data_IF_873463420377
#
_entry.id   IF_873463420377
#
_cell.length_a   1.000
_cell.length_b   1.000
_cell.length_c   1.000
_cell.angle_alpha   90.00
_cell.angle_beta   90.00
_cell.angle_gamma   90.00
#
_symmetry.space_group_name_H-M   'P 1'
#
loop_
_entity.id
_entity.type
_entity.pdbx_description
1 polymer ?
#
# COMPACT_ATOMS: atom_id res chain seq x y z
N UNK A 1 15.72 29.91 15.29
CA UNK A 1 15.26 28.52 14.59
C UNK A 1 14.73 28.19 16.26
N UNK A 2 13.20 27.84 15.86
CA UNK A 2 13.24 26.95 16.78
C UNK A 2 13.95 25.59 17.20
N UNK A 3 14.35 24.80 18.07
CA UNK A 3 15.25 23.98 18.71
C UNK A 3 14.40 22.67 18.77
N UNK A 4 14.20 22.19 18.00
CA UNK A 4 13.33 20.91 17.63
C UNK A 4 13.38 20.27 19.18
N UNK A 5 12.68 20.78 20.33
CA UNK A 5 12.80 20.14 21.36
C UNK A 5 11.20 19.32 21.34
N UNK A 6 11.14 18.81 22.71
CA UNK A 6 10.07 17.62 22.94
C UNK A 6 8.62 18.22 22.37
N UNK A 7 8.09 19.51 22.46
CA UNK A 7 7.00 19.83 22.13
C UNK A 7 6.83 19.66 20.25
N UNK A 8 7.82 19.34 19.16
CA UNK A 8 7.50 18.62 18.47
C UNK A 8 7.15 17.50 17.89
N UNK A 9 7.01 16.87 19.39
CA UNK A 9 6.29 15.74 19.53
C UNK A 9 4.55 15.37 19.66
N UNK A 10 4.37 17.06 19.95
CA UNK A 10 2.95 17.51 20.10
C UNK A 10 1.96 16.65 19.44
N UNK A 11 1.70 17.58 18.03
CA UNK A 11 1.00 17.22 17.16
C UNK A 11 1.16 15.89 16.96
N UNK A 12 1.48 14.39 16.54
CA UNK A 12 1.61 13.34 16.27
C UNK A 12 1.15 12.44 17.65
N UNK A 13 1.62 12.85 18.50
CA UNK A 13 0.89 12.23 19.85
C UNK A 13 -0.35 12.12 20.23
N UNK A 14 -0.72 14.21 19.65
CA UNK A 14 -2.15 14.13 20.22
C UNK A 14 -3.07 13.53 18.83
N UNK A 15 -2.79 13.32 17.68
CA UNK A 15 -2.95 13.01 16.72
C UNK A 15 -3.37 11.13 16.82
N UNK A 16 -2.72 10.59 17.28
CA UNK A 16 -2.28 8.87 17.27
C UNK A 16 -3.34 8.99 18.50
N UNK A 17 -2.82 9.41 20.10
CA UNK A 17 -4.13 9.52 21.14
C UNK A 17 -5.54 9.91 20.89
N UNK A 18 -5.88 10.57 20.07
CA UNK A 18 -7.36 10.82 19.78
C UNK A 18 -7.53 10.15 18.23
N UNK A 19 -7.10 9.39 17.52
CA UNK A 19 -6.85 8.25 16.68
C UNK A 19 -7.62 7.07 17.65
N UNK A 20 -6.76 6.60 18.25
CA UNK A 20 -7.10 5.54 19.45
C UNK A 20 -8.74 6.24 20.07
N UNK A 21 -8.65 7.22 21.02
CA UNK A 21 -10.03 7.39 21.95
C UNK A 21 -10.87 7.68 21.12
N UNK A 22 -11.24 8.09 20.07
CA UNK A 22 -12.37 8.47 19.16
C UNK A 22 -12.64 7.64 17.71
N UNK A 23 -11.61 6.59 17.71
CA UNK A 23 -11.86 5.69 16.18
C UNK A 23 -12.04 6.60 15.36
N UNK A 24 -11.66 7.93 15.69
CA UNK A 24 -11.92 8.83 14.24
C UNK A 24 -10.35 9.42 13.70
N UNK A 25 -9.78 8.44 12.74
CA UNK A 25 -8.27 8.97 11.51
C UNK A 25 -8.52 9.94 11.18
N UNK A 26 -9.17 10.30 10.59
CA UNK A 26 -9.41 11.39 10.01
C UNK A 26 -9.67 12.96 10.40
N UNK A 27 -10.63 13.41 11.86
CA UNK A 27 -10.33 14.33 12.58
C UNK A 27 -9.43 14.53 13.64
N UNK A 28 -8.82 13.28 14.03
CA UNK A 28 -7.27 13.13 14.81
C UNK A 28 -6.21 13.74 14.26
N UNK A 29 -6.07 12.96 12.72
CA UNK A 29 -4.75 13.99 11.79
C UNK A 29 -5.04 14.95 11.46
N UNK A 30 -6.61 15.68 11.25
CA UNK A 30 -6.60 17.35 10.96
C UNK A 30 -6.19 18.13 12.27
N UNK A 31 -6.59 17.18 13.69
CA UNK A 31 -6.38 17.95 14.83
C UNK A 31 -4.50 18.43 14.94
N UNK A 32 -4.21 17.28 14.52
CA UNK A 32 -2.54 17.12 14.55
C UNK A 32 -2.11 18.06 13.57
N UNK A 33 -2.33 18.06 12.88
CA UNK A 33 -2.00 19.52 11.32
C UNK A 33 -2.26 20.57 11.64
N UNK A 34 -3.54 20.72 12.31
CA UNK A 34 -4.10 22.04 12.84
C UNK A 34 -3.29 22.71 14.43
N UNK A 35 -2.84 21.62 15.12
CA UNK A 35 -1.92 21.89 15.97
C UNK A 35 -0.26 22.45 16.30
N UNK A 36 0.28 21.02 14.96
CA UNK A 36 1.29 21.66 14.47
C UNK A 36 1.20 22.94 13.77
N UNK A 37 0.65 23.82 12.89
CA UNK A 37 0.57 25.02 12.49
C UNK A 37 0.49 25.77 13.57
N UNK A 38 -0.47 25.58 14.19
CA UNK A 38 -0.72 26.53 15.92
C UNK A 38 0.53 26.83 16.61
N UNK A 39 1.52 25.55 16.79
CA UNK A 39 3.05 25.71 17.20
C UNK A 39 3.95 26.53 16.79
N UNK A 40 3.90 26.41 14.79
CA UNK A 40 4.67 27.42 14.05
C UNK A 40 4.16 28.58 14.20
N UNK A 41 2.67 28.92 14.25
CA UNK A 41 1.94 30.22 14.47
C UNK A 41 2.20 30.90 15.97
N UNK A 42 3.24 30.71 16.88
CA UNK A 42 3.60 31.07 18.25
C UNK A 42 2.01 30.66 18.81
N UNK A 43 1.96 29.93 19.19
CA UNK A 43 0.79 29.41 19.77
C UNK A 43 -0.70 30.14 19.59
N UNK A 44 -0.97 31.43 18.18
CA UNK A 44 -2.23 31.88 18.22
C UNK A 44 -3.02 30.53 17.20
N UNK A 45 -3.95 30.25 18.09
CA UNK A 45 -5.23 29.08 17.52
C UNK A 45 -5.71 29.75 16.17
N UNK A 46 -6.16 30.39 16.02
CA UNK A 46 -7.05 31.40 15.20
C UNK A 46 -6.60 31.48 13.62
N UNK A 47 -5.31 31.70 14.02
CA UNK A 47 -4.27 32.28 12.77
C UNK A 47 -3.49 30.59 12.19
N UNK A 48 -3.66 30.20 13.41
CA UNK A 48 -2.91 28.54 13.26
C UNK A 48 -4.15 27.34 12.20
N UNK A 49 -5.73 27.81 13.07
CA UNK A 49 -6.42 26.91 11.60
C UNK A 49 -6.02 27.76 10.49
N UNK A 50 -6.06 28.96 10.27
CA UNK A 50 -5.84 29.24 8.80
C UNK A 50 -4.75 28.92 8.28
N UNK A 51 -3.23 28.90 8.49
CA UNK A 51 -2.22 28.51 8.02
C UNK A 51 -2.47 26.81 7.90
N UNK A 52 -3.35 25.97 8.80
CA UNK A 52 -3.22 24.94 8.50
C UNK A 52 -4.01 24.51 7.12
N UNK A 53 -5.32 25.12 6.92
CA UNK A 53 -5.79 25.22 5.38
C UNK A 53 -4.80 25.30 4.73
N UNK A 54 -4.23 26.92 4.84
CA UNK A 54 -3.12 27.21 3.42
C UNK A 54 -2.20 26.10 3.70
N UNK A 55 -1.78 25.39 4.39
CA UNK A 55 -0.71 24.17 4.10
C UNK A 55 -1.65 23.00 3.54
N UNK A 56 -2.79 22.87 3.61
CA UNK A 56 -3.10 21.61 3.19
C UNK A 56 -3.05 22.11 1.06
N UNK A 57 -3.35 23.31 0.97
CA UNK A 57 -3.85 24.19 -0.56
C UNK A 57 -2.18 23.70 -1.17
N UNK A 58 -1.08 24.94 0.08
CA UNK A 58 0.08 24.36 -0.25
C UNK A 58 0.70 22.87 -0.72
N UNK A 59 0.39 21.57 -0.25
CA UNK A 59 0.77 20.39 0.03
C UNK A 59 -0.13 19.59 -1.68
N UNK A 60 -1.40 20.51 -2.04
CA UNK A 60 -2.03 19.84 -2.86
C UNK A 60 -1.10 20.55 -4.31
N UNK A 61 -0.56 21.83 -4.35
CA UNK A 61 -0.08 22.37 -5.58
C UNK A 61 1.52 22.29 -5.80
N UNK A 62 2.28 21.51 -4.61
CA UNK A 62 3.06 20.52 -5.02
C UNK A 62 3.20 19.34 -5.96
N UNK A 63 4.03 19.33 -6.62
CA UNK A 63 4.13 18.87 -8.05
C UNK A 63 4.69 17.53 -7.15
N UNK A 64 5.12 17.26 -6.37
CA UNK A 64 5.95 16.25 -6.00
C UNK A 64 4.24 15.44 -5.18
N UNK A 65 3.82 15.79 -3.83
CA UNK A 65 2.82 15.61 -3.51
C UNK A 65 1.21 15.57 -4.61
N UNK A 66 1.27 16.14 -5.43
CA UNK A 66 0.05 16.09 -6.65
C UNK A 66 0.30 14.81 -7.32
N UNK A 67 1.58 14.59 -7.43
CA UNK A 67 1.72 12.94 -8.42
C UNK A 67 1.44 12.18 -7.28
N UNK A 68 1.84 11.99 -5.93
CA UNK A 68 1.48 11.19 -4.95
C UNK A 68 0.01 10.63 -4.37
N UNK A 69 -0.96 12.25 -4.94
CA UNK A 69 -2.32 11.86 -5.13
C UNK A 69 -3.03 11.26 -6.20
N UNK A 70 -2.44 11.41 -7.30
CA UNK A 70 -2.76 11.41 -8.15
C UNK A 70 -2.71 9.89 -8.60
N UNK A 71 -1.39 8.94 -8.47
CA UNK A 71 -0.95 7.90 -8.49
C UNK A 71 -1.90 7.05 -7.20
N UNK A 72 -2.03 7.74 -6.26
CA UNK A 72 -3.23 6.95 -5.16
C UNK A 72 -4.65 6.89 -5.96
N UNK A 73 -5.04 7.73 -6.49
CA UNK A 73 -6.48 7.39 -7.15
C UNK A 73 -6.48 6.64 -8.18
N UNK A 74 -5.30 6.27 -8.97
CA UNK A 74 -5.33 5.57 -10.25
C UNK A 74 -5.25 4.20 -9.99
N UNK A 75 -4.68 4.10 -8.97
CA UNK A 75 -4.19 2.26 -8.59
C UNK A 75 -5.64 2.06 -8.20
N UNK A 76 -6.84 2.61 -7.46
CA UNK A 76 -7.66 2.46 -7.65
C UNK A 76 -8.49 1.84 -8.83
N UNK A 77 -8.54 2.32 -9.80
CA UNK A 77 -9.17 2.18 -11.15
C UNK A 77 -8.48 0.82 -12.01
N UNK A 78 -6.63 0.82 -11.79
CA UNK A 78 -6.06 -0.21 -11.93
C UNK A 78 -6.91 -1.48 -11.35
N UNK A 79 -7.31 -1.92 -10.27
CA UNK A 79 -7.50 -2.72 -9.15
C UNK A 79 -8.86 -3.11 -9.27
N UNK A 80 -9.72 -1.95 -9.93
CA UNK A 80 -11.06 -2.09 -10.64
C UNK A 80 -10.78 -3.07 -11.94
N UNK A 81 -10.19 -1.92 -12.87
CA UNK A 81 -9.85 -2.98 -14.05
C UNK A 81 -9.40 -4.36 -13.89
N UNK A 82 -8.28 -4.78 -12.81
CA UNK A 82 -7.60 -6.13 -12.58
C UNK A 82 -8.83 -7.45 -12.25
N UNK A 83 -10.44 -6.66 -11.41
CA UNK A 83 -11.11 -7.20 -10.78
C UNK A 83 -11.87 -7.31 -11.98
N UNK A 84 -12.43 -6.43 -12.71
CA UNK A 84 -13.51 -7.04 -14.19
C UNK A 84 -12.82 -8.06 -15.13
N UNK A 85 -11.48 -7.53 -15.75
CA UNK A 85 -11.22 -8.41 -15.91
C UNK A 85 -11.39 -9.77 -16.33
N UNK A 86 -11.52 -9.97 -14.90
CA UNK A 86 -11.28 -11.62 -14.31
C UNK A 86 -9.71 -11.96 -14.26
N UNK A 87 -9.01 -11.06 -14.07
CA UNK A 87 -7.02 -11.49 -13.73
C UNK A 87 -7.43 -11.88 -12.51
N UNK A 88 -8.26 -11.62 -10.97
CA UNK A 88 -8.14 -12.05 -10.10
C UNK A 88 -8.59 -12.95 -9.94
N UNK A 89 -10.10 -13.19 -10.23
CA UNK A 89 -10.23 -14.71 -10.59
C UNK A 89 -9.87 -15.66 -11.08
N UNK A 90 -9.16 -15.53 -12.63
CA UNK A 90 -8.45 -16.52 -13.13
C UNK A 90 -6.36 -16.65 -12.66
N UNK A 91 -6.21 -15.53 -11.71
CA UNK A 91 -5.44 -16.12 -11.21
C UNK A 91 -5.67 -16.69 -9.84
N UNK A 92 -6.56 -16.94 -8.95
CA UNK A 92 -7.15 -17.49 -8.09
C UNK A 92 -7.35 -18.93 -8.18
N UNK A 93 -7.90 -19.12 -9.43
CA UNK A 93 -8.35 -20.26 -10.24
C UNK A 93 -6.66 -21.15 -10.43
N UNK A 94 -5.47 -20.60 -11.10
CA UNK A 94 -4.71 -20.93 -11.67
C UNK A 94 -3.29 -21.00 -10.41
N UNK A 95 -3.47 -20.71 -9.27
CA UNK A 95 -3.15 -21.46 -7.97
C UNK A 95 -3.68 -22.48 -7.19
N UNK A 96 -4.79 -22.38 -7.40
CA UNK A 96 -6.05 -23.75 -6.87
C UNK A 96 -5.54 -24.71 -7.70
N UNK A 97 -5.54 -25.02 -9.50
CA UNK A 97 -5.71 -25.95 -10.30
C UNK A 97 -4.08 -26.38 -10.32
N UNK A 98 -2.76 -25.17 -10.32
CA UNK A 98 -1.73 -25.76 -9.48
C UNK A 98 -1.24 -26.35 -8.30
N UNK A 99 -2.28 -26.45 -7.49
CA UNK A 99 -2.34 -27.24 -5.80
C UNK A 99 -1.50 -26.02 -4.92
N UNK A 100 -0.78 -24.86 -5.86
CA UNK A 100 -0.24 -23.87 -5.08
C UNK A 100 -1.28 -23.47 -3.33
N UNK A 101 -2.51 -23.26 -3.83
CA UNK A 101 -2.86 -22.63 -2.88
C UNK A 101 -3.89 -23.55 -2.75
N UNK A 102 -3.88 -24.46 -1.21
CA UNK A 102 -5.31 -25.79 -1.03
C UNK A 102 -5.37 -25.76 0.17
N UNK A 103 -5.29 -24.40 1.05
CA UNK A 103 -5.49 -23.99 2.29
C UNK A 103 -5.62 -23.10 3.28
N UNK A 104 -5.75 -22.36 4.26
CA UNK A 104 -5.76 -21.34 4.49
C UNK A 104 -4.00 -20.84 5.21
N UNK A 105 -3.24 -22.01 5.04
CA UNK A 105 -1.30 -21.63 5.73
C UNK A 105 -0.97 -21.07 4.37
N UNK A 106 -1.39 -22.11 3.70
CA UNK A 106 -0.93 -21.10 1.97
C UNK A 106 -1.51 -20.60 1.45
N UNK A 107 -2.86 -19.97 1.49
CA UNK A 107 -3.37 -18.73 1.58
C UNK A 107 -2.42 -17.26 2.16
N UNK A 108 -2.33 -17.55 3.48
CA UNK A 108 -1.51 -16.82 4.54
C UNK A 108 -0.13 -16.60 4.00
N UNK A 109 0.74 -17.46 3.56
CA UNK A 109 1.48 -17.86 2.80
C UNK A 109 2.17 -16.91 1.34
N UNK A 110 0.78 -17.21 0.82
CA UNK A 110 0.84 -16.30 -0.69
C UNK A 110 0.24 -14.94 -0.09
N UNK A 111 -0.48 -14.41 0.68
CA UNK A 111 -0.68 -13.00 1.12
C UNK A 111 0.59 -12.41 1.47
N UNK A 112 1.48 -13.04 2.48
CA UNK A 112 3.36 -12.50 2.80
C UNK A 112 3.70 -12.41 1.64
N UNK A 113 3.94 -13.38 0.92
CA UNK A 113 4.78 -13.61 -0.24
C UNK A 113 4.61 -12.33 -1.19
N UNK A 114 3.18 -12.15 -1.52
CA UNK A 114 2.69 -10.93 -2.28
C UNK A 114 3.48 -9.71 -1.84
N UNK A 115 3.13 -9.34 -0.82
CA UNK A 115 3.39 -7.85 0.00
C UNK A 115 4.91 -8.02 0.08
N UNK A 116 5.82 -9.00 0.12
CA UNK A 116 7.20 -8.84 0.13
C UNK A 116 7.90 -8.79 -1.43
N UNK A 117 7.06 -9.40 -2.52
CA UNK A 117 7.38 -9.40 -3.64
C UNK A 117 7.49 -7.94 -4.82
N UNK A 118 6.47 -7.76 -4.38
CA UNK A 118 5.45 -6.32 -4.63
C UNK A 118 5.90 -5.52 -3.68
N UNK A 119 6.92 -4.52 -4.07
CA UNK A 119 7.83 -3.50 -2.98
C UNK A 119 8.06 -2.31 -3.68
N UNK A 120 7.24 -1.92 -5.01
CA UNK A 120 7.17 -0.15 -5.21
C UNK A 120 6.97 0.86 -4.32
N UNK A 121 5.90 0.69 -3.86
CA UNK A 121 5.03 1.54 -2.44
C UNK A 121 3.97 1.14 -1.96
N UNK A 122 4.34 1.47 -0.60
CA UNK A 122 3.54 0.51 0.13
C UNK A 122 2.17 0.40 -0.32
N UNK A 123 1.52 1.71 -0.24
CA UNK A 123 -0.01 1.94 -0.64
C UNK A 123 -0.62 0.59 -1.69
N UNK A 124 0.18 0.95 -2.93
CA UNK A 124 0.05 -0.25 -3.91
C UNK A 124 0.07 -2.28 -3.15
N UNK A 125 0.94 -2.18 -2.61
CA UNK A 125 1.38 -3.18 -1.91
C UNK A 125 -0.11 -3.98 -1.08
N UNK A 126 -0.53 -2.92 -0.35
CA UNK A 126 -1.21 -3.40 0.11
C UNK A 126 -2.78 -3.59 -0.31
N UNK A 127 -3.02 -2.90 -1.42
CA UNK A 127 -4.26 -2.81 -2.29
C UNK A 127 -4.17 -4.06 -3.18
N UNK A 128 -2.81 -4.28 -3.54
CA UNK A 128 -2.98 -5.50 -4.32
C UNK A 128 -2.84 -7.02 -3.68
N UNK A 129 -1.77 -7.11 -3.02
CA UNK A 129 -1.74 -8.18 -1.69
C UNK A 129 -3.40 -8.43 -1.38
N UNK A 130 -4.17 -7.54 -0.93
CA UNK A 130 -5.06 -7.34 0.06
C UNK A 130 -6.51 -8.35 -1.35
N UNK A 131 -6.39 -7.34 -2.51
CA UNK A 131 -7.22 -7.82 -3.48
C UNK A 131 -7.12 -9.21 -4.08
N UNK A 132 -5.99 -9.66 -4.12
CA UNK A 132 -5.58 -11.27 -4.82
C UNK A 132 -5.67 -12.12 -3.35
N UNK A 133 -5.34 -11.88 -2.41
CA UNK A 133 -5.47 -12.92 -1.17
C UNK A 133 -7.13 -12.70 -0.46
N UNK A 134 -7.49 -11.52 -0.17
CA UNK A 134 -8.96 -11.97 0.21
C UNK A 134 -9.81 -12.84 -0.23
N UNK A 135 -9.94 -12.95 -1.71
CA UNK A 135 -10.74 -14.16 -1.59
C UNK A 135 -10.42 -15.92 -1.43
N UNK A 136 -9.09 -15.57 -1.62
CA UNK A 136 -8.30 -17.31 -0.91
C UNK A 136 -8.83 -17.49 0.68
N UNK A 137 -8.36 -16.36 1.71
CA UNK A 137 -9.13 -16.24 2.65
C UNK A 137 -10.33 -16.49 2.94
N UNK A 138 -11.26 -15.84 2.65
CA UNK A 138 -12.39 -16.12 2.76
C UNK A 138 -12.72 -17.33 2.24
N UNK A 139 -12.44 -18.29 1.30
CA UNK A 139 -12.69 -19.40 0.48
C UNK A 139 -12.08 -20.38 1.68
N UNK A 140 -10.75 -20.49 2.00
CA UNK A 140 -10.06 -20.60 3.13
C UNK A 140 -10.21 -21.18 4.70
N UNK A 141 -11.60 -19.88 5.43
CA UNK A 141 -12.09 -19.30 6.35
C UNK A 141 -10.87 -19.22 6.73
N UNK A 142 -10.38 -17.81 6.79
CA UNK A 142 -9.24 -17.55 7.25
C UNK A 142 -9.83 -15.98 7.58
N UNK A 143 -9.42 -15.59 9.25
CA UNK A 143 -9.93 -14.28 9.02
C UNK A 143 -9.07 -12.91 8.48
N UNK A 144 -10.29 -11.84 7.79
CA UNK A 144 -9.82 -10.87 7.24
C UNK A 144 -9.21 -10.04 8.25
N UNK A 145 -9.01 -9.83 9.48
CA UNK A 145 -7.80 -9.45 10.67
C UNK A 145 -6.45 -10.07 9.96
N UNK A 146 -6.60 -11.22 9.88
CA UNK A 146 -5.09 -11.74 9.77
C UNK A 146 -4.60 -11.58 8.81
N UNK A 147 -5.53 -11.24 7.64
CA UNK A 147 -5.01 -10.87 6.14
C UNK A 147 -4.65 -9.36 5.91
N UNK A 148 -5.41 -8.64 7.08
CA UNK A 148 -4.44 -7.00 6.98
C UNK A 148 -3.72 -7.24 7.74
N UNK A 149 -3.24 -7.38 9.09
CA UNK A 149 -1.83 -8.03 9.64
C UNK A 149 -0.88 -8.48 8.42
N UNK A 150 -0.62 -9.33 8.16
CA UNK A 150 -0.31 -9.72 7.08
C UNK A 150 0.44 -8.89 5.91
N UNK A 151 -0.57 -9.02 5.28
CA UNK A 151 -0.32 -7.41 4.55
C UNK A 151 0.42 -5.77 5.31
N UNK A 152 -0.35 -5.45 6.30
CA UNK A 152 0.84 -4.44 6.77
C UNK A 152 1.71 -4.81 6.83
N UNK A 153 2.66 -5.65 7.78
CA UNK A 153 3.54 -6.02 8.45
C UNK A 153 4.73 -6.84 7.23
N UNK A 154 3.79 -6.69 5.87
CA UNK A 154 5.02 -6.79 4.73
C UNK A 154 5.08 -5.71 3.74
N UNK A 155 4.02 -4.85 3.65
CA UNK A 155 4.04 -3.79 2.31
C UNK A 155 5.09 -2.81 3.22
N UNK A 156 4.87 -1.73 4.29
CA UNK A 156 5.61 -0.86 4.16
C UNK A 156 7.33 -1.11 5.32
N UNK A 157 7.11 -2.15 5.69
CA UNK A 157 8.44 -2.68 6.30
C UNK A 157 9.55 -3.64 5.21
N UNK A 158 8.80 -3.81 3.66
CA UNK A 158 9.54 -4.11 2.77
C UNK A 158 9.92 -3.24 1.91
N UNK A 159 9.02 -1.78 1.90
CA UNK A 159 9.88 -0.77 1.00
C UNK A 159 10.94 -0.27 1.56
N UNK A 160 10.67 0.19 2.77
CA UNK A 160 12.08 0.64 3.73
C UNK A 160 13.34 0.06 3.76
N UNK A 161 12.95 -1.50 3.33
CA UNK A 161 14.25 -1.94 3.15
C UNK A 161 15.16 -2.11 1.42
N UNK A 162 14.27 -1.76 0.48
CA UNK A 162 15.21 -1.71 -0.73
C UNK A 162 14.88 -0.57 -1.42
N UNK A 163 16.18 -0.05 -1.60
CA UNK A 163 16.67 1.36 -2.07
C UNK A 163 15.77 1.68 -3.51
N UNK A 164 15.32 0.89 -4.52
CA UNK A 164 15.08 0.95 -5.17
C UNK A 164 13.19 1.16 -6.03
N UNK A 165 13.50 1.96 -4.55
CA UNK A 165 11.60 2.32 -4.98
C UNK A 165 11.47 4.32 -4.42
N UNK A 166 9.85 4.08 -4.66
CA UNK A 166 9.51 5.26 -3.69
C UNK A 166 10.01 5.62 -2.66
N UNK A 167 10.28 5.11 -1.91
CA UNK A 167 10.72 5.25 -0.09
C UNK A 167 11.88 5.41 -0.24
N UNK A 168 12.87 4.27 -0.88
CA UNK A 168 14.52 4.82 -1.13
C UNK A 168 14.39 5.61 -1.99
N UNK A 169 13.98 6.38 -2.67
CA UNK A 169 14.14 7.41 -3.53
C UNK A 169 13.77 9.10 -2.64
N UNK A 170 12.74 8.72 -1.71
CA UNK A 170 12.70 9.70 -0.51
C UNK A 170 13.82 9.74 0.52
N UNK A 171 14.46 9.07 0.93
CA UNK A 171 15.33 9.05 2.00
C UNK A 171 16.49 9.17 1.24
N UNK A 172 16.80 9.05 -0.07
CA UNK A 172 17.88 9.71 -0.29
C UNK A 172 18.31 10.70 -0.61
N UNK A 173 16.72 11.19 -0.76
CA UNK A 173 16.72 12.56 -0.83
C UNK A 173 16.88 13.45 0.15
N UNK A 174 16.10 12.74 0.81
CA UNK A 174 16.59 13.56 2.60
C UNK A 174 17.97 13.44 3.02
N UNK A 175 18.82 12.58 2.80
CA UNK A 175 20.23 12.46 2.94
C UNK A 175 21.41 13.33 1.95
N UNK A 176 20.59 13.49 1.23
CA UNK A 176 21.49 14.24 -0.23
C UNK A 176 21.20 15.93 0.44
N UNK A 177 20.12 15.98 1.01
CA UNK A 177 19.51 17.35 1.72
C UNK A 177 20.55 17.84 2.51
N UNK A 178 20.87 16.65 3.49
CA UNK A 178 21.13 16.94 4.85
C UNK A 178 22.65 17.19 4.18
N UNK A 179 22.97 16.84 3.15
CA UNK A 179 24.81 17.01 2.87
C UNK A 179 25.64 15.77 3.31
N UNK A 180 25.24 14.77 3.27
CA UNK A 180 25.50 13.68 3.22
C UNK A 180 26.55 12.90 2.47
N UNK A 181 28.06 12.69 2.47
CA UNK A 181 28.70 12.61 1.47
C UNK A 181 28.48 11.42 0.49
N UNK A 182 28.07 9.88 1.29
CA UNK A 182 27.48 9.02 0.67
C UNK A 182 26.03 8.52 1.13
N UNK A 183 25.13 9.59 0.03
CA UNK A 183 23.55 8.74 0.67
C UNK A 183 23.27 7.26 0.69
N UNK A 184 23.63 6.87 -0.75
CA UNK A 184 23.35 5.80 -1.34
C UNK A 184 24.04 4.51 -0.02
N UNK A 185 25.76 4.64 0.22
CA UNK A 185 26.06 3.68 1.08
C UNK A 185 25.91 3.83 2.64
N UNK A 186 25.53 4.92 3.45
CA UNK A 186 24.99 5.31 4.36
C UNK A 186 23.27 4.69 4.37
N UNK A 187 22.33 4.61 3.13
CA UNK A 187 21.34 4.26 3.23
C UNK A 187 21.08 2.89 3.47
N UNK A 188 22.00 1.85 2.36
CA UNK A 188 22.58 0.20 2.59
C UNK A 188 23.14 0.11 3.64
N UNK A 189 23.52 0.69 4.36
CA UNK A 189 24.28 0.43 5.75
C UNK A 189 22.94 0.90 6.76
N UNK A 190 21.84 1.05 6.73
CA UNK A 190 21.24 1.89 7.69
C UNK A 190 19.98 0.39 7.35
N UNK A 191 19.87 -0.09 6.27
CA UNK A 191 19.10 -1.25 6.07
C UNK A 191 19.12 -2.35 7.51
N UNK A 192 20.72 -2.55 7.80
CA UNK A 192 21.09 -3.45 9.04
C UNK A 192 20.41 -2.94 10.13
N UNK A 193 20.31 -1.91 10.62
CA UNK A 193 19.77 -1.30 11.12
C UNK A 193 18.41 -0.87 11.19
N UNK A 194 17.94 -1.53 10.28
CA UNK A 194 16.24 -1.38 10.67
C UNK A 194 15.48 -2.44 11.13
N UNK A 195 16.09 -2.74 12.35
CA UNK A 195 15.22 -3.89 13.14
C UNK A 195 13.81 -3.88 13.17
N UNK A 196 13.02 -3.09 13.25
CA UNK A 196 11.42 -2.89 13.10
C UNK A 196 11.10 -3.85 12.09
N UNK A 197 11.78 -2.86 10.60
CA UNK A 197 11.06 -3.68 9.46
C UNK A 197 11.58 -5.75 9.41
N UNK A 198 12.49 -5.98 9.93
CA UNK A 198 13.38 -7.27 9.80
C UNK A 198 12.36 -8.23 10.90
N UNK A 199 11.97 -7.93 12.14
CA UNK A 199 11.06 -8.05 13.33
C UNK A 199 9.69 -8.24 12.74
N UNK A 200 8.87 -7.20 12.13
CA UNK A 200 7.98 -7.40 11.37
C UNK A 200 7.37 -8.30 10.59
N UNK A 201 8.21 -8.34 9.14
CA UNK A 201 8.54 -9.27 8.30
C UNK A 201 8.69 -10.74 8.92
N UNK A 202 9.32 -11.04 9.62
CA UNK A 202 9.70 -11.86 10.08
C UNK A 202 8.91 -12.80 11.21
N UNK A 203 8.09 -11.99 12.09
CA UNK A 203 7.30 -12.51 13.40
C UNK A 203 6.29 -12.70 12.51
N UNK A 204 5.48 -11.95 11.01
CA UNK A 204 4.28 -12.09 10.12
C UNK A 204 5.29 -13.66 9.57
N UNK A 205 6.18 -13.89 9.24
CA UNK A 205 6.23 -15.23 8.79
C UNK A 205 6.08 -16.08 9.65
N UNK A 206 6.37 -16.11 10.98
CA UNK A 206 6.38 -16.90 12.15
C UNK A 206 5.05 -17.44 12.72
N UNK A 207 4.35 -16.25 12.56
CA UNK A 207 2.66 -16.47 12.72
C UNK A 207 2.21 -17.64 11.85
N UNK A 208 2.54 -17.51 10.95
CA UNK A 208 2.12 -18.31 9.43
C UNK A 208 2.91 -19.64 9.90
N UNK A 209 3.84 -19.93 9.94
CA UNK A 209 4.86 -21.42 10.67
C UNK A 209 4.62 -21.77 11.52
N UNK A 210 4.04 -21.29 12.96
CA UNK A 210 3.51 -21.73 14.00
C UNK A 210 2.42 -21.34 14.40
N UNK A 211 1.74 -21.21 13.43
CA UNK A 211 -0.31 -20.91 13.48
C UNK A 211 0.05 -20.21 14.86
N UNK A 212 0.24 -18.82 15.24
CA UNK A 212 0.19 -18.23 16.73
C UNK A 212 -0.50 -17.15 16.39
N UNK A 213 -1.58 -17.51 16.66
CA UNK A 213 -2.86 -16.38 17.18
C UNK A 213 -2.94 -16.00 18.39
N UNK A 214 -2.62 -15.17 18.86
CA UNK A 214 -3.00 -14.17 19.89
C UNK A 214 -4.24 -13.47 20.92
N UNK A 215 -4.54 -13.68 21.55
CA UNK A 215 -5.19 -12.78 22.25
C UNK A 215 -7.05 -12.68 21.21
N UNK A 216 -6.49 -11.00 20.84
CA UNK A 216 -8.17 -11.24 19.66
C UNK A 216 -7.78 -11.86 18.45
N UNK A 217 -6.46 -12.27 18.18
CA UNK A 217 -6.65 -12.38 16.46
C UNK A 217 -7.04 -14.47 16.42
N UNK A 218 -6.76 -14.56 17.96
CA UNK A 218 -7.14 -16.22 18.20
C UNK A 218 -9.03 -16.04 18.25
N UNK A 219 -9.76 -15.22 18.53
CA UNK A 219 -10.95 -14.97 18.32
C UNK A 219 -11.82 -15.04 17.23
N UNK A 220 -11.14 -14.07 16.20
CA UNK A 220 -11.30 -14.06 14.62
C UNK A 220 -10.72 -15.10 14.01
N UNK A 221 -9.76 -16.13 13.85
CA UNK A 221 -9.64 -17.13 13.37
C UNK A 221 -10.72 -17.94 13.51
N UNK A 222 -11.16 -18.11 15.50
CA UNK A 222 -12.20 -19.31 15.74
C UNK A 222 -13.46 -19.16 15.10
N UNK A 223 -13.73 -17.59 14.54
CA UNK A 223 -14.85 -17.00 14.09
C UNK A 223 -15.02 -17.63 12.62
N UNK A 224 -13.62 -16.82 11.99
CA UNK A 224 -14.23 -17.35 10.47
C UNK A 224 -13.99 -18.56 10.11
N UNK A 225 -13.62 -20.18 11.17
CA UNK A 225 -13.83 -21.23 10.66
C UNK A 225 -15.24 -21.65 10.82
N UNK A 226 -16.08 -20.81 11.14
CA UNK A 226 -17.41 -20.54 11.36
C UNK A 226 -18.22 -20.47 10.04
N UNK A 227 -17.67 -19.77 9.21
CA UNK A 227 -17.61 -18.99 7.72
C UNK A 227 -18.16 -17.66 8.08
N UNK A 228 -17.72 -16.84 9.33
CA UNK A 228 -18.25 -15.56 9.47
C UNK A 228 -16.67 -14.97 9.40
N UNK A 229 -16.47 -14.12 8.34
CA UNK A 229 -15.04 -14.04 7.80
C UNK A 229 -14.98 -12.37 8.83
N UNK A 230 -16.07 -11.43 8.87
CA UNK A 230 -15.89 -10.36 9.57
C UNK A 230 -16.66 -10.22 10.77
N UNK A 231 -15.90 -9.65 11.85
CA UNK A 231 -16.76 -9.57 13.09
C UNK A 231 -18.48 -8.94 13.26
N UNK A 232 -18.74 -8.82 14.36
CA UNK A 232 -20.30 -7.70 14.14
C UNK A 232 -20.08 -6.79 14.64
N UNK A 233 -20.74 -6.09 13.67
CA UNK A 233 -20.69 -4.73 14.08
C UNK A 233 -19.52 -4.30 13.22
N UNK A 234 -18.96 -5.08 12.55
CA UNK A 234 -17.86 -4.15 11.60
C UNK A 234 -18.40 -3.41 10.53
N UNK A 235 -17.63 -2.07 10.17
CA UNK A 235 -17.91 -1.46 8.95
C UNK A 235 -16.69 -1.65 8.22
N UNK A 236 -16.76 -2.61 7.59
CA UNK A 236 -15.77 -2.48 5.72
C UNK A 236 -15.29 -1.34 5.47
N UNK A 237 -14.39 -0.65 5.02
CA UNK A 237 -13.76 0.51 4.62
C UNK A 237 -14.15 0.72 3.08
N UNK A 238 -14.34 -0.24 2.35
CA UNK A 238 -14.51 -0.70 1.14
C UNK A 238 -15.78 -1.70 0.85
N UNK A 239 -16.79 -1.31 -0.03
CA UNK A 239 -18.25 -1.93 -0.10
C UNK A 239 -17.85 -3.03 -0.76
N UNK A 240 -18.41 -4.33 -0.42
CA UNK A 240 -18.13 -6.15 -0.99
C UNK A 240 -18.44 -5.33 -2.74
N UNK A 241 -19.45 -4.24 -3.16
CA UNK A 241 -19.75 -4.20 -4.35
C UNK A 241 -18.86 -3.86 -5.44
N UNK A 242 -17.67 -2.64 -4.34
CA UNK A 242 -16.59 -2.05 -5.08
C UNK A 242 -15.51 -3.34 -5.59
N UNK A 243 -15.40 -4.34 -4.87
CA UNK A 243 -14.47 -6.09 -5.33
C UNK A 243 -15.16 -6.48 -5.75
N UNK A 244 -16.31 -6.62 -6.02
CA UNK A 244 -17.00 -7.33 -6.89
C UNK A 244 -17.93 -6.60 -8.33
N UNK A 245 -17.49 -6.06 -8.86
CA UNK A 245 -18.29 -5.97 -10.14
C UNK A 245 -18.67 -7.25 -11.05
N UNK A 246 -19.65 -7.18 -11.50
CA UNK A 246 -20.10 -8.25 -12.37
C UNK A 246 -19.31 -8.23 -13.02
N UNK A 247 -18.80 -9.88 -12.97
CA UNK A 247 -17.83 -10.40 -13.90
C UNK A 247 -18.64 -9.83 -15.33
N UNK A 248 -17.73 -9.26 -16.53
CA UNK A 248 -17.97 -9.56 -17.72
C UNK A 248 -17.93 -11.15 -17.75
N UNK A 249 -18.91 -11.64 -17.99
CA UNK A 249 -18.75 -13.18 -18.66
C UNK A 249 -18.60 -13.47 -19.97
N UNK A 250 -18.53 -11.96 -20.49
CA UNK A 250 -17.77 -12.40 -22.08
C UNK A 250 -16.15 -12.62 -22.43
N UNK A 251 -15.58 -13.13 -21.25
CA UNK A 251 -14.68 -14.04 -21.91
C UNK A 251 -13.50 -14.46 -20.31
N UNK A 252 -13.03 -15.71 -20.51
CA UNK A 252 -12.59 -16.70 -19.41
C UNK A 252 -11.94 -15.80 -18.53
N UNK A 253 -11.67 -16.14 -17.07
CA UNK A 253 -11.17 -15.59 -16.25
C UNK A 253 -9.78 -16.22 -16.75
N UNK A 254 -8.36 -14.53 -16.45
CA UNK A 254 -6.81 -15.37 -17.11
C UNK A 254 -6.34 -14.43 -16.44
N UNK A 255 -5.51 -14.96 -15.34
CA UNK A 255 -4.45 -14.74 -14.51
C UNK A 255 -3.25 -13.71 -15.07
N UNK A 256 -3.40 -13.86 -16.26
CA UNK A 256 -2.41 -13.13 -17.43
C UNK A 256 -2.51 -10.98 -17.44
N UNK A 257 -4.35 -11.29 -17.53
CA UNK A 257 -4.97 -9.87 -17.17
C UNK A 257 -4.51 -9.41 -15.57
N UNK A 258 -3.73 -10.14 -15.15
CA UNK A 258 -3.30 -9.20 -13.90
C UNK A 258 -2.14 -9.15 -13.52
N UNK A 259 -1.50 -10.61 -13.38
CA UNK A 259 0.00 -10.74 -13.24
C UNK A 259 0.82 -9.85 -14.38
N UNK A 260 0.58 -10.00 -15.41
CA UNK A 260 1.33 -9.29 -16.92
C UNK A 260 1.13 -7.58 -16.51
N UNK A 261 -0.15 -6.69 -16.93
CA UNK A 261 0.20 -5.42 -15.65
C UNK A 261 0.95 -5.17 -14.03
N UNK A 262 0.92 -5.82 -13.41
CA UNK A 262 1.38 -6.06 -12.22
C UNK A 262 3.23 -6.01 -12.08
N UNK A 263 3.83 -7.29 -13.08
CA UNK A 263 5.13 -7.50 -13.32
C UNK A 263 5.85 -6.12 -14.22
N UNK A 264 4.49 -5.47 -15.48
CA UNK A 264 5.03 -4.33 -16.21
C UNK A 264 4.90 -3.10 -14.95
N UNK A 265 4.09 -3.22 -14.31
CA UNK A 265 4.55 -1.72 -12.80
C UNK A 265 5.62 -1.52 -12.16
N UNK A 266 6.17 -3.48 -11.75
CA UNK A 266 7.14 -3.40 -10.66
C UNK A 266 8.23 -3.04 -11.64
N UNK A 267 8.47 -3.69 -12.72
CA UNK A 267 9.68 -3.35 -13.69
C UNK A 267 9.46 -1.83 -14.24
N UNK A 268 8.40 -0.74 -14.21
CA UNK A 268 8.37 0.72 -14.49
C UNK A 268 8.95 1.14 -13.76
N UNK A 269 8.93 1.33 -12.05
CA UNK A 269 9.37 1.38 -11.12
C UNK A 269 11.28 1.84 -11.36
N UNK A 270 12.01 1.09 -11.73
CA UNK A 270 13.31 1.28 -11.74
C UNK A 270 13.69 1.66 -13.00
N UNK A 271 13.09 1.52 -14.33
CA UNK A 271 12.81 2.26 -15.00
C UNK A 271 12.97 3.79 -15.18
N UNK A 272 11.33 4.00 -14.61
CA UNK A 272 11.08 5.10 -13.99
C UNK A 272 12.37 6.15 -13.84
N UNK A 273 12.65 5.34 -12.24
CA UNK A 273 13.81 6.29 -11.83
C UNK A 273 15.01 6.61 -12.54
N UNK A 274 15.40 5.72 -12.95
CA UNK A 274 16.73 5.98 -14.25
C UNK A 274 16.41 6.84 -15.34
N UNK A 275 15.00 6.52 -15.77
CA UNK A 275 14.50 7.99 -16.53
C UNK A 275 15.05 9.42 -15.80
N UNK A 276 14.07 9.40 -15.21
CA UNK A 276 13.74 10.69 -13.97
C UNK A 276 15.06 11.26 -13.75
N UNK A 277 16.05 10.15 -13.11
CA UNK A 277 17.43 10.76 -12.39
C UNK A 277 18.66 10.82 -13.70
N UNK A 278 18.30 11.17 -15.23
CA UNK A 278 18.96 11.06 -16.50
C UNK A 278 20.23 9.97 -16.28
N UNK A 279 20.06 8.97 -15.94
CA UNK A 279 20.89 7.70 -15.82
C UNK A 279 21.45 7.06 -14.92
N UNK A 280 21.35 7.92 -13.61
CA UNK A 280 21.36 7.68 -12.48
C UNK A 280 20.17 7.31 -11.49
N UNK A 281 19.63 5.45 -10.91
CA UNK A 281 18.27 5.67 -10.43
C UNK A 281 18.32 6.70 -8.92
N UNK A 282 19.40 6.85 -8.43
CA UNK A 282 19.53 7.75 -7.25
C UNK A 282 18.76 8.72 -7.41
N UNK A 283 19.12 9.71 -8.63
CA UNK A 283 18.62 11.03 -8.49
C UNK A 283 17.42 11.01 -9.31
N UNK A 284 16.54 9.74 -9.33
CA UNK A 284 15.29 9.26 -10.09
C UNK A 284 14.24 9.95 -8.80
N UNK A 285 13.33 10.89 -9.61
CA UNK A 285 11.97 11.39 -8.73
C UNK A 285 10.94 10.24 -8.40
N UNK A 286 11.15 9.92 -7.15
CA UNK A 286 10.20 8.56 -6.84
C UNK A 286 8.68 8.83 -6.56
N UNK A 287 7.97 9.89 -6.94
CA UNK A 287 6.90 10.25 -6.94
C UNK A 287 6.74 10.24 -8.37
N UNK A 288 7.35 10.61 -9.75
CA UNK A 288 7.15 10.78 -10.84
C UNK A 288 7.23 9.23 -11.12
N UNK A 289 8.33 8.13 -10.57
CA UNK A 289 8.50 6.82 -11.66
C UNK A 289 7.43 6.39 -11.29
N UNK A 290 7.12 6.22 -9.70
CA UNK A 290 5.55 5.19 -9.25
C UNK A 290 4.42 5.77 -10.18
N UNK A 291 3.88 7.38 -10.39
CA UNK A 291 3.04 7.45 -10.73
C UNK A 291 2.81 7.54 -12.61
N UNK A 292 3.98 7.16 -13.50
CA UNK A 292 4.38 6.60 -14.66
C UNK A 292 4.01 4.74 -14.82
N UNK A 293 5.16 4.52 -13.38
CA UNK A 293 4.59 2.84 -13.50
C UNK A 293 2.79 2.16 -13.34
N UNK A 294 2.55 3.25 -12.29
CA UNK A 294 0.94 2.49 -12.04
C UNK A 294 -0.07 3.13 -13.52
N UNK A 295 0.33 4.58 -14.14
CA UNK A 295 -0.28 5.35 -15.66
C UNK A 295 -0.23 3.84 -16.50
N UNK A 296 1.25 3.23 -16.58
CA UNK A 296 1.52 2.38 -18.17
C UNK A 296 0.87 1.12 -18.10
N UNK A 297 1.01 0.23 -16.08
CA UNK A 297 0.44 -0.54 -16.04
C UNK A 297 -1.10 -0.52 -16.31
N UNK A 298 -1.77 0.37 -15.77
CA UNK A 298 -3.51 0.64 -16.17
C UNK A 298 -3.32 0.72 -17.90
N UNK A 299 -2.65 1.40 -19.02
CA UNK A 299 -2.62 1.62 -20.20
C UNK A 299 -2.45 -0.10 -20.69
N UNK A 300 -1.19 -0.64 -20.37
CA UNK A 300 -1.39 -2.26 -20.84
C UNK A 300 -2.83 -2.95 -20.38
N UNK A 301 -2.95 -2.77 -19.09
CA UNK A 301 -4.19 -3.19 -18.69
C UNK A 301 -5.58 -3.14 -20.02
N UNK A 302 -5.66 -2.23 -20.05
CA UNK A 302 -7.08 -1.49 -21.11
C UNK A 302 -6.72 -2.07 -22.42
N UNK A 303 -5.04 -1.85 -22.82
CA UNK A 303 -4.71 -2.79 -24.25
C UNK A 303 -4.82 -3.95 -24.31
N UNK A 304 -4.88 -4.69 -23.27
CA UNK A 304 -5.04 -6.61 -22.82
C UNK A 304 -6.25 -6.79 -23.24
N UNK A 305 -7.28 -5.85 -22.47
CA UNK A 305 -8.65 -5.85 -22.61
C UNK A 305 -9.39 -5.75 -23.91
N UNK A 306 -9.38 -4.82 -24.95
CA UNK A 306 -9.38 -4.21 -26.41
C UNK A 306 -8.85 -5.10 -27.26
N UNK A 307 -7.60 -5.91 -26.93
CA UNK A 307 -7.04 -6.91 -27.73
C UNK A 307 -7.80 -7.77 -27.49
N UNK A 308 -8.44 -8.81 -26.34
CA UNK A 308 -8.75 -9.87 -25.76
C UNK A 308 -10.45 -9.28 -26.14
N UNK A 309 -10.98 -7.97 -26.86
CA UNK A 309 -12.13 -7.49 -27.09
C UNK A 309 -13.18 -8.21 -25.57
N UNK A 310 -12.59 -8.10 -24.65
CA UNK A 310 -13.50 -7.79 -23.18
C UNK A 310 -14.64 -7.01 -23.12
N UNK A 311 -13.93 -5.60 -23.60
CA UNK A 311 -13.87 -4.37 -23.23
C UNK A 311 -14.05 -3.73 -24.43
N UNK A 312 -14.92 -2.78 -24.48
CA UNK A 312 -15.33 -1.27 -25.94
C UNK A 312 -14.46 -0.10 -24.97
N UNK A 313 -14.14 0.70 -25.89
CA UNK A 313 -13.51 2.49 -25.26
C UNK A 313 -15.15 2.97 -24.27
N UNK A 314 -15.78 2.55 -23.89
CA UNK A 314 -16.57 3.21 -23.30
C UNK A 314 -16.91 2.19 -22.06
N UNK A 315 -16.34 1.05 -21.87
CA UNK A 315 -16.62 -0.05 -20.99
C UNK A 315 -15.56 0.38 -19.90
N UNK A 316 -14.58 0.90 -20.46
CA UNK A 316 -13.11 1.23 -19.81
C UNK A 316 -13.12 2.05 -18.88
#
# INVERSE_FOLDING_TARGET
MIEPGWLALLPPVLAIVLAIATRQVYLSLAAGVWLGWTMLSGWSVGTGLGRAIDGVVDVVGDAGNAKVILFTLVIGSLIRTLEASGGVRGFVHRLEEGRFVHNATRAQWLAWAVGVVIFIESNITVLVAGSVSRPLFDRFRASREKLAYLIDSTSAPICILIPLNAWGAYNLGILTELGVEDPLGVFVRSIAFNFYAFFAVGLAALTILFKIDLGPMKRAEQRAATGLVLREGAQPMVSEDVTAPPATDRIPPRALNMILPIVFMVVMMPIGLFITGNGDLRDGSGSTSVLWAVLSALALSWILLLAQRAFTLDEL
#
